data_IF_243858655316
#
_entry.id   IF_243858655316
#
_cell.length_a   1.000
_cell.length_b   1.000
_cell.length_c   1.000
_cell.angle_alpha   90.00
_cell.angle_beta   90.00
_cell.angle_gamma   90.00
#
_symmetry.space_group_name_H-M   'P 1'
#
loop_
_entity.id
_entity.type
_entity.pdbx_description
1 polymer ?
#
# COMPACT_ATOMS: atom_id res chain seq x y z
N UNK A 1 8.96 -23.89 -4.85
CA UNK A 1 9.73 -22.85 -5.87
C UNK A 1 9.79 -22.71 -6.69
N UNK A 2 8.57 -23.04 -7.70
CA UNK A 2 8.29 -22.49 -9.34
C UNK A 2 7.54 -21.70 -9.03
N UNK A 3 6.57 -21.42 -8.58
CA UNK A 3 5.33 -20.62 -8.12
C UNK A 3 5.49 -18.94 -8.29
N UNK A 4 6.62 -18.65 -7.68
CA UNK A 4 6.93 -17.38 -7.57
C UNK A 4 7.58 -16.67 -9.11
N UNK A 5 8.17 -17.09 -9.44
CA UNK A 5 8.52 -16.65 -11.21
C UNK A 5 7.37 -16.51 -11.97
N UNK A 6 6.42 -17.53 -12.09
CA UNK A 6 5.31 -17.63 -13.09
C UNK A 6 4.13 -16.68 -12.83
N UNK A 7 4.20 -16.02 -11.47
CA UNK A 7 3.28 -14.86 -11.18
C UNK A 7 3.78 -13.04 -11.43
N UNK A 8 5.33 -13.31 -11.49
CA UNK A 8 5.76 -12.52 -11.52
C UNK A 8 5.90 -11.71 -12.92
N UNK A 9 5.91 -12.85 -14.11
CA UNK A 9 5.79 -13.04 -15.34
C UNK A 9 4.14 -12.35 -15.74
N UNK A 10 3.59 -13.32 -14.94
CA UNK A 10 1.53 -13.12 -15.11
C UNK A 10 1.56 -11.19 -14.64
N UNK A 11 2.19 -10.61 -14.04
CA UNK A 11 1.69 -9.35 -13.76
C UNK A 11 2.53 -8.52 -14.83
N UNK A 12 3.63 -8.93 -15.06
CA UNK A 12 4.52 -7.69 -15.98
C UNK A 12 3.65 -8.24 -17.58
N UNK A 13 3.23 -9.26 -17.99
CA UNK A 13 2.76 -9.66 -19.25
C UNK A 13 1.20 -9.10 -19.24
N UNK A 14 0.33 -8.94 -18.21
CA UNK A 14 -0.73 -8.27 -18.08
C UNK A 14 -0.91 -6.37 -18.23
N UNK A 15 0.63 -6.13 -18.15
CA UNK A 15 0.71 -4.62 -18.50
C UNK A 15 0.93 -5.06 -20.14
N UNK A 16 1.31 -5.32 -20.61
CA UNK A 16 1.50 -5.21 -21.97
C UNK A 16 0.47 -5.10 -22.87
N UNK A 17 -0.72 -4.78 -23.46
CA UNK A 17 -1.55 -4.66 -24.09
C UNK A 17 -1.86 -3.43 -24.53
N UNK A 18 -1.36 -2.82 -25.96
CA UNK A 18 -1.62 -1.38 -26.58
C UNK A 18 -3.08 -0.90 -26.82
N UNK A 19 -3.62 -0.37 -25.35
CA UNK A 19 -5.39 -0.35 -25.91
C UNK A 19 -6.12 -0.36 -24.74
N UNK A 20 -6.52 1.13 -24.18
CA UNK A 20 -7.63 1.37 -23.28
C UNK A 20 -7.51 0.55 -21.89
N UNK A 21 -6.69 0.03 -21.33
CA UNK A 21 -6.36 -0.58 -20.01
C UNK A 21 -5.64 0.66 -19.07
N UNK A 22 -6.82 1.14 -18.07
CA UNK A 22 -5.97 2.16 -16.70
C UNK A 22 -4.94 1.39 -16.12
N UNK A 23 -3.88 2.45 -16.05
CA UNK A 23 -2.62 2.21 -15.34
C UNK A 23 -2.86 1.71 -14.25
N UNK A 24 -1.33 0.84 -13.25
CA UNK A 24 -2.01 0.32 -12.30
C UNK A 24 -2.05 1.39 -10.91
N UNK A 25 -1.54 2.36 -11.08
CA UNK A 25 -2.13 3.64 -10.54
C UNK A 25 -3.22 4.14 -10.14
N UNK A 26 -3.69 4.27 -11.66
CA UNK A 26 -5.52 4.57 -11.94
C UNK A 26 -6.03 3.98 -11.19
N UNK A 27 -5.50 2.51 -11.18
CA UNK A 27 -6.52 0.96 -10.35
C UNK A 27 -6.70 0.97 -9.25
N UNK A 28 -5.55 1.36 -8.75
CA UNK A 28 -5.38 1.82 -7.00
C UNK A 28 -6.09 2.72 -7.19
N UNK A 29 -5.93 4.02 -7.49
CA UNK A 29 -6.67 4.98 -7.04
C UNK A 29 -8.30 5.24 -7.25
N UNK A 30 -8.82 4.69 -8.28
CA UNK A 30 -10.34 3.97 -8.52
C UNK A 30 -11.06 3.19 -6.92
N UNK A 31 -10.41 2.00 -7.14
CA UNK A 31 -10.34 1.16 -6.31
C UNK A 31 -10.70 1.44 -4.77
N UNK A 32 -9.41 2.32 -3.98
CA UNK A 32 -9.71 3.18 -2.81
C UNK A 32 -10.85 3.93 -2.73
N UNK A 33 -10.93 4.85 -4.09
CA UNK A 33 -11.96 5.54 -3.73
C UNK A 33 -13.78 5.22 -3.94
N UNK A 34 -13.69 3.99 -4.34
CA UNK A 34 -14.91 3.43 -4.71
C UNK A 34 -15.40 2.40 -3.35
N UNK A 35 -13.89 2.32 -2.26
CA UNK A 35 -13.92 1.38 -1.26
C UNK A 35 -15.05 1.89 -0.28
N UNK A 36 -15.93 1.17 0.58
CA UNK A 36 -16.67 1.58 1.48
C UNK A 36 -15.48 1.71 2.73
N UNK A 37 -15.76 1.97 3.67
CA UNK A 37 -14.94 2.74 5.08
C UNK A 37 -14.17 1.48 5.70
N UNK A 38 -14.91 0.68 5.58
CA UNK A 38 -14.14 -0.87 6.30
C UNK A 38 -13.61 -1.91 4.88
N UNK A 39 -13.23 -1.31 4.24
CA UNK A 39 -12.04 -2.04 3.38
C UNK A 39 -11.16 -0.95 3.02
N UNK A 40 -11.51 0.22 3.34
CA UNK A 40 -9.95 1.42 3.40
C UNK A 40 -8.50 1.34 4.36
N UNK A 41 -8.50 0.78 5.23
CA UNK A 41 -7.59 0.11 6.10
C UNK A 41 -6.89 -0.67 5.53
N UNK A 42 -7.55 -2.14 4.71
CA UNK A 42 -6.96 -3.03 4.05
C UNK A 42 -6.36 -2.56 3.10
N UNK A 43 -7.11 -1.68 2.29
CA UNK A 43 -6.19 -1.59 0.85
C UNK A 43 -5.61 -0.26 1.51
N UNK A 44 -5.33 0.71 1.93
CA UNK A 44 -4.64 1.90 2.16
C UNK A 44 -3.15 1.05 2.92
N UNK A 45 -3.26 0.42 3.77
CA UNK A 45 -1.95 -0.52 4.64
C UNK A 45 -1.50 -1.58 3.40
N UNK A 46 -2.34 -1.75 3.06
CA UNK A 46 -1.64 -2.81 1.69
C UNK A 46 -1.01 -2.63 0.99
N UNK A 47 -1.22 -1.51 0.07
CA UNK A 47 -0.83 -0.52 -0.57
C UNK A 47 0.15 0.42 -0.49
N UNK A 48 0.10 0.94 0.65
CA UNK A 48 1.40 2.02 0.99
C UNK A 48 2.50 1.22 1.84
N UNK A 49 2.28 0.27 2.15
CA UNK A 49 3.15 0.10 3.17
C UNK A 49 4.21 -1.64 3.48
N UNK A 50 3.96 -2.25 2.74
CA UNK A 50 4.09 -3.60 1.74
C UNK A 50 4.35 -4.53 2.95
N UNK A 51 3.15 -4.18 4.03
CA UNK A 51 2.80 -5.18 5.03
C UNK A 51 2.61 -6.63 4.10
N UNK A 52 2.93 -7.74 4.78
CA UNK A 52 2.43 -9.05 4.07
C UNK A 52 0.60 -9.00 4.19
N UNK A 53 0.20 -9.71 3.45
CA UNK A 53 -1.14 -10.34 4.27
C UNK A 53 -1.22 -11.11 5.58
N UNK A 54 -0.41 -11.90 5.50
CA UNK A 54 -0.91 -12.58 6.65
C UNK A 54 -0.14 -12.09 8.16
N UNK A 55 0.50 -11.09 7.74
CA UNK A 55 0.67 -10.05 9.12
C UNK A 55 -0.37 -8.83 9.27
N UNK A 56 -0.87 -8.32 7.81
CA UNK A 56 -2.14 -7.49 7.68
C UNK A 56 -3.18 -8.10 9.00
N UNK A 57 -3.58 -8.92 8.37
CA UNK A 57 -4.89 -9.73 8.83
C UNK A 57 -4.58 -9.98 10.93
N UNK A 58 -3.27 -9.75 11.04
CA UNK A 58 -2.89 -10.33 12.66
C UNK A 58 -2.55 -8.88 12.83
N UNK A 59 -2.41 -7.17 12.56
CA UNK A 59 -2.48 -6.26 12.60
C UNK A 59 -3.52 -5.62 13.50
N UNK A 60 -3.27 -5.19 14.78
CA UNK A 60 -3.87 -3.90 15.79
C UNK A 60 -4.09 -3.02 15.57
N UNK A 61 -5.10 -2.47 15.60
CA UNK A 61 -4.45 -0.71 15.24
C UNK A 61 -3.54 0.13 16.45
N UNK A 62 -3.47 -0.53 17.36
CA UNK A 62 -2.35 -0.30 18.65
C UNK A 62 -1.07 -0.34 18.17
N UNK A 63 -0.78 -1.14 17.12
CA UNK A 63 0.62 -1.23 16.62
C UNK A 63 0.49 -0.48 15.47
N UNK A 64 -0.23 0.65 14.97
CA UNK A 64 -0.39 1.76 14.10
C UNK A 64 -0.45 2.79 14.56
N UNK A 65 0.83 3.58 15.08
CA UNK A 65 1.23 5.14 15.59
C UNK A 65 1.69 6.06 14.73
N UNK A 66 0.30 6.78 14.08
CA UNK A 66 0.28 7.80 13.47
C UNK A 66 0.99 9.56 13.89
N UNK A 67 0.99 9.74 15.34
CA UNK A 67 2.21 10.45 15.32
C UNK A 67 3.45 10.03 15.61
N UNK A 68 4.16 9.12 15.61
CA UNK A 68 5.28 8.83 14.94
C UNK A 68 5.72 8.01 13.90
N UNK A 69 4.58 7.91 12.93
CA UNK A 69 4.58 7.98 11.58
C UNK A 69 5.23 6.43 11.57
N UNK A 70 4.82 5.49 12.18
CA UNK A 70 4.95 4.25 12.32
C UNK A 70 4.04 3.06 12.01
N UNK A 71 4.04 1.56 11.82
CA UNK A 71 3.43 0.81 12.09
C UNK A 71 4.62 -0.15 12.51
N UNK A 72 4.60 -0.87 14.17
CA UNK A 72 4.69 -2.16 14.19
C UNK A 72 4.26 -3.29 14.06
N UNK A 73 5.54 -4.23 13.71
CA UNK A 73 5.02 -5.61 12.80
C UNK A 73 6.30 -6.16 14.31
N UNK A 74 5.23 -7.25 14.95
CA UNK A 74 5.68 -7.72 16.16
C UNK A 74 6.68 -9.28 15.89
N UNK A 75 7.23 -10.24 16.54
CA UNK A 75 7.78 -11.16 16.06
C UNK A 75 6.65 -12.07 16.31
N UNK A 76 5.50 -12.30 16.69
CA UNK A 76 5.09 -13.69 16.59
C UNK A 76 3.72 -13.19 15.57
N UNK A 77 4.04 -12.20 14.95
CA UNK A 77 3.19 -11.50 13.72
C UNK A 77 4.50 -12.17 12.42
N UNK A 78 5.04 -11.77 12.28
CA UNK A 78 6.05 -11.92 11.44
C UNK A 78 6.24 -13.42 11.04
N UNK A 79 6.00 -13.41 9.76
CA UNK A 79 6.75 -14.86 8.97
C UNK A 79 8.12 -15.31 9.46
N UNK A 80 9.26 -14.42 9.62
CA UNK A 80 10.67 -14.65 10.17
C UNK A 80 10.85 -14.75 11.45
N UNK A 81 9.84 -14.05 12.36
CA UNK A 81 10.12 -14.06 13.71
C UNK A 81 10.93 -12.66 14.31
N UNK A 82 11.29 -11.69 13.59
CA UNK A 82 11.68 -10.13 13.55
C UNK A 82 10.59 -9.18 13.62
N UNK A 83 11.01 -8.62 14.23
CA UNK A 83 10.15 -7.71 14.67
C UNK A 83 10.80 -6.84 13.58
N UNK A 84 9.88 -5.57 12.92
CA UNK A 84 10.42 -4.52 12.48
C UNK A 84 9.02 -3.31 12.47
N UNK A 85 10.05 -2.28 12.30
CA UNK A 85 9.00 -0.51 11.79
C UNK A 85 8.75 -0.81 10.44
N UNK A 86 7.66 -0.65 10.23
CA UNK A 86 6.99 0.15 8.78
C UNK A 86 7.15 1.74 8.76
N UNK A 87 7.43 2.25 7.94
CA UNK A 87 7.11 4.04 8.17
C UNK A 87 5.72 4.26 7.15
N UNK A 88 5.02 5.10 7.76
CA UNK A 88 3.55 5.54 7.30
C UNK A 88 4.18 6.58 6.42
N UNK A 89 3.98 6.52 5.64
CA UNK A 89 4.06 7.66 4.46
C UNK A 89 2.81 8.82 4.53
N UNK A 90 2.99 9.91 3.90
CA UNK A 90 2.28 10.89 3.87
C UNK A 90 0.67 10.83 3.33
N UNK A 91 0.40 10.20 2.79
CA UNK A 91 -0.77 9.78 1.52
C UNK A 91 -1.38 8.21 2.43
N UNK A 92 -0.52 7.25 2.98
CA UNK A 92 -0.78 6.44 3.93
C UNK A 92 -1.43 6.85 5.43
N UNK A 93 -0.97 8.17 5.58
CA UNK A 93 -1.01 8.58 7.00
C UNK A 93 -2.76 9.65 6.72
N UNK A 94 -2.90 10.35 5.21
CA UNK A 94 -4.32 10.62 5.14
C UNK A 94 -5.25 10.19 4.96
N UNK A 95 -5.15 8.42 4.55
CA UNK A 95 -6.16 7.28 4.80
C UNK A 95 -6.80 7.03 5.99
N UNK A 96 -5.58 6.91 6.70
CA UNK A 96 -5.67 6.15 8.22
C UNK A 96 -6.25 6.85 8.82
N UNK A 97 -5.84 8.78 8.95
CA UNK A 97 -6.64 9.64 10.75
C UNK A 97 -7.96 9.64 10.39
N UNK A 98 -8.91 9.75 9.18
CA UNK A 98 -10.52 9.77 9.59
C UNK A 98 -10.77 8.29 10.06
N UNK A 99 -10.33 7.67 10.20
CA UNK A 99 -10.63 6.13 10.44
C UNK A 99 -10.44 5.92 11.80
N UNK A 100 -11.88 5.16 12.55
CA UNK A 100 -11.94 4.53 13.19
C UNK A 100 -10.92 3.42 13.83
N UNK A 101 -9.92 3.89 15.09
CA UNK A 101 -8.72 2.94 15.24
C UNK A 101 -9.11 2.07 16.16
N UNK A 102 -10.02 1.24 16.27
CA UNK A 102 -9.73 0.17 17.58
C UNK A 102 -9.84 -1.03 17.18
N UNK A 103 -9.03 -2.05 17.67
CA UNK A 103 -9.10 -3.18 17.73
C UNK A 103 -8.28 -4.04 16.59
N UNK A 104 -8.81 -5.10 15.71
CA UNK A 104 -8.47 -5.35 14.78
C UNK A 104 -8.11 -4.52 13.26
N UNK A 105 -7.02 -4.39 13.00
CA UNK A 105 -7.51 -3.49 11.43
C UNK A 105 -8.20 -3.93 10.26
N UNK A 106 -7.98 -5.93 9.92
CA UNK A 106 -8.77 -5.91 9.42
C UNK A 106 -9.81 -7.24 10.51
N UNK A 107 -10.83 -7.18 10.60
CA UNK A 107 -11.80 -7.74 11.40
C UNK A 107 -12.36 -8.54 11.60
N UNK A 108 -12.57 -9.07 9.77
CA UNK A 108 -13.03 -9.91 9.63
C UNK A 108 -12.29 -10.63 8.48
N UNK A 109 -12.16 -12.00 8.12
CA UNK A 109 -11.84 -13.00 7.31
C UNK A 109 -12.78 -12.48 5.54
N UNK A 110 -14.04 -12.45 5.79
CA UNK A 110 -14.11 -11.81 4.56
C UNK A 110 -13.53 -10.91 3.99
N UNK A 111 -13.03 -9.76 4.70
CA UNK A 111 -12.69 -8.47 3.95
C UNK A 111 -11.89 -8.60 2.94
N UNK A 112 -11.08 -9.95 2.57
CA UNK A 112 -10.61 -10.56 1.47
C UNK A 112 -10.74 -10.42 0.38
N UNK A 113 -12.24 -11.10 0.62
CA UNK A 113 -13.19 -11.70 -0.37
C UNK A 113 -13.95 -10.53 -1.03
N UNK A 114 -14.36 -9.81 -0.18
CA UNK A 114 -14.93 -8.04 -0.06
C UNK A 114 -13.93 -7.16 -1.43
N UNK A 115 -12.66 -7.44 -1.07
CA UNK A 115 -11.81 -6.58 -1.75
C UNK A 115 -11.76 -7.34 -3.10
N UNK A 116 -11.69 -8.27 -3.04
CA UNK A 116 -11.51 -8.98 -4.43
C UNK A 116 -13.13 -8.83 -5.18
N UNK A 117 -14.10 -8.98 -4.76
CA UNK A 117 -15.44 -8.73 -5.12
C UNK A 117 -15.50 -7.03 -5.65
N UNK A 118 -15.19 -6.25 -5.05
CA UNK A 118 -14.84 -4.60 -5.54
C UNK A 118 -14.41 -4.57 -6.48
N UNK A 119 -12.82 -5.55 -6.64
CA UNK A 119 -11.92 -5.03 -7.54
C UNK A 119 -12.47 -5.57 -9.27
N UNK A 120 -13.60 -6.65 -8.83
CA UNK A 120 -14.24 -7.52 -10.28
C UNK A 120 -15.30 -6.60 -10.33
N UNK A 121 -15.98 -5.96 -9.66
CA UNK A 121 -16.79 -5.31 -9.86
C UNK A 121 -16.08 -3.81 -10.91
N UNK A 122 -15.64 -3.37 -10.45
CA UNK A 122 -14.68 -2.82 -10.92
C UNK A 122 -13.73 -2.88 -12.50
N UNK A 123 -14.46 -3.96 -12.99
CA UNK A 123 -12.98 -4.75 -13.84
C UNK A 123 -11.65 -4.64 -13.74
N UNK A 124 -11.30 -4.62 -12.39
CA UNK A 124 -9.75 -4.35 -12.10
C UNK A 124 -9.37 -5.89 -11.85
N UNK A 125 -8.08 -6.49 -12.20
CA UNK A 125 -8.00 -7.65 -12.20
C UNK A 125 -6.82 -7.55 -10.71
N UNK A 126 -6.94 -8.34 -10.05
CA UNK A 126 -6.68 -8.72 -8.33
C UNK A 126 -5.94 -9.60 -7.87
N UNK A 127 -4.13 -10.16 -8.90
CA UNK A 127 -3.58 -11.00 -8.85
C UNK A 127 -2.97 -10.84 -7.15
N UNK A 128 -2.68 -12.02 -6.45
CA UNK A 128 -2.46 -12.53 -5.24
C UNK A 128 -0.91 -11.29 -5.14
N UNK A 129 -1.19 -10.71 -3.64
CA UNK A 129 -0.52 -9.67 -3.31
C UNK A 129 0.40 -8.48 -4.22
N UNK A 130 -0.55 -8.66 -5.01
CA UNK A 130 -0.42 -7.31 -5.74
C UNK A 130 -0.23 -5.87 -5.05
N UNK A 131 -0.67 -5.68 -3.69
CA UNK A 131 -0.70 -4.37 -2.79
C UNK A 131 0.78 -4.08 -3.06
N UNK A 132 1.31 -5.48 -2.24
CA UNK A 132 2.49 -5.53 -1.86
C UNK A 132 4.17 -5.48 -3.02
N UNK A 133 3.26 -6.08 -3.77
CA UNK A 133 4.31 -6.24 -4.96
C UNK A 133 4.92 -4.57 -5.50
N UNK A 134 3.56 -3.99 -5.83
CA UNK A 134 2.86 -2.32 -6.28
C UNK A 134 4.10 -1.57 -5.16
N UNK A 135 3.91 -2.10 -3.93
CA UNK A 135 4.59 -1.29 -3.12
C UNK A 135 6.02 -1.34 -2.57
N UNK A 136 6.34 -2.42 -3.27
CA UNK A 136 8.36 -2.82 -3.50
C UNK A 136 8.28 -1.98 -4.79
N UNK A 137 7.62 -2.36 -5.80
CA UNK A 137 8.35 -1.73 -6.86
C UNK A 137 8.39 -0.19 -7.15
N UNK A 138 7.56 0.34 -6.84
CA UNK A 138 6.70 2.05 -6.49
C UNK A 138 8.13 2.37 -5.20
N UNK A 139 8.23 1.84 -3.78
CA UNK A 139 9.15 1.99 -3.04
C UNK A 139 10.64 2.15 -3.20
N UNK A 140 11.18 1.32 -4.05
CA UNK A 140 12.28 1.48 -4.59
C UNK A 140 12.84 2.16 -5.47
N UNK A 141 11.92 3.12 -6.35
CA UNK A 141 11.83 4.44 -7.22
C UNK A 141 12.32 5.11 -6.08
N UNK A 142 11.44 5.55 -5.01
CA UNK A 142 11.80 6.43 -4.50
C UNK A 142 12.86 6.66 -3.46
N UNK A 143 13.22 5.24 -3.16
CA UNK A 143 14.08 5.61 -1.69
C UNK A 143 15.32 5.07 -2.37
N UNK A 144 15.76 3.97 -3.53
CA UNK A 144 17.24 3.76 -4.19
C UNK A 144 17.99 2.86 -3.36
N UNK A 145 17.45 2.33 -2.46
CA UNK A 145 17.93 1.75 -1.39
C UNK A 145 17.28 -0.09 -1.52
N UNK A 146 17.55 -0.78 -2.04
CA UNK A 146 17.17 -2.04 -1.32
C UNK A 146 16.86 -2.89 -0.74
N UNK A 147 18.10 -2.28 0.48
CA UNK A 147 18.63 -2.48 1.68
C UNK A 147 17.17 -2.18 2.73
N UNK A 148 17.15 -0.69 2.49
CA UNK A 148 16.36 0.13 3.10
C UNK A 148 14.56 -0.83 3.16
N UNK A 149 14.32 -0.80 1.49
CA UNK A 149 12.80 -1.55 0.82
C UNK A 149 12.90 -2.90 1.70
N UNK A 150 13.93 -3.89 1.78
CA UNK A 150 13.78 -4.63 2.35
C UNK A 150 13.67 -4.86 3.85
N UNK A 151 14.06 -4.29 4.17
CA UNK A 151 13.97 -3.89 6.05
C UNK A 151 12.20 -3.29 6.42
N UNK A 152 11.79 -2.11 5.11
CA UNK A 152 10.47 -1.79 5.33
C UNK A 152 9.51 -3.61 5.28
N UNK A 153 9.84 -4.30 4.13
CA UNK A 153 8.97 -4.96 3.84
C UNK A 153 9.10 -6.26 4.63
N UNK A 154 10.10 -6.37 5.01
CA UNK A 154 10.94 -7.72 5.75
C UNK A 154 10.98 -9.09 4.74
N UNK A 155 11.73 -8.48 3.41
CA UNK A 155 12.28 -9.82 2.80
C UNK A 155 13.79 -9.49 2.82
N UNK A 156 14.30 -10.16 2.07
CA UNK A 156 15.93 -10.04 2.32
C UNK A 156 15.96 -8.91 1.13
N UNK A 157 17.36 -8.16 0.99
CA UNK A 157 17.53 -7.11 -0.11
C UNK A 157 17.82 -8.20 -1.38
N UNK A 158 18.22 -9.79 -1.45
CA UNK A 158 18.73 -9.88 -2.92
C UNK A 158 17.67 -10.63 -3.40
N UNK A 159 16.21 -10.91 -3.04
CA UNK A 159 14.79 -10.91 -3.44
C UNK A 159 14.82 -9.22 -4.11
N UNK A 160 14.37 -8.06 -3.51
CA UNK A 160 14.44 -7.34 -3.77
C UNK A 160 15.04 -6.51 -4.92
N UNK A 161 16.35 -6.82 -5.07
CA UNK A 161 17.02 -6.60 -6.24
C UNK A 161 17.13 -7.36 -7.29
N UNK A 162 16.70 -8.80 -7.30
CA UNK A 162 16.74 -9.81 -8.11
C UNK A 162 14.91 -9.31 -8.82
N UNK A 163 14.19 -8.70 -8.26
CA UNK A 163 12.60 -8.73 -9.03
C UNK A 163 11.74 -7.27 -9.32
N UNK A 164 12.78 -6.48 -8.16
CA UNK A 164 12.34 -5.30 -8.93
C UNK A 164 12.90 -3.66 -8.92
N UNK A 165 14.16 -4.39 -9.54
CA UNK A 165 15.59 -3.49 -10.11
C UNK A 165 14.96 -2.54 -11.29
N UNK A 166 14.11 -2.26 -12.01
CA UNK A 166 14.26 -1.44 -13.31
C UNK A 166 12.47 -1.48 -13.61
N UNK A 167 11.60 -1.90 -12.81
CA UNK A 167 10.19 -1.91 -13.05
C UNK A 167 9.48 -0.40 -12.89
N UNK A 168 9.96 0.47 -12.45
CA UNK A 168 8.58 1.40 -12.10
C UNK A 168 9.95 2.59 -12.31
N UNK A 169 9.55 3.66 -12.92
CA UNK A 169 10.33 5.11 -12.71
C UNK A 169 9.54 6.15 -11.72
N UNK A 170 10.46 7.17 -11.36
CA UNK A 170 10.19 8.18 -10.03
C UNK A 170 8.51 8.70 -10.49
N UNK A 171 8.60 9.21 -11.85
CA UNK A 171 7.54 10.01 -11.60
C UNK A 171 5.96 8.75 -11.54
N UNK A 172 6.32 7.59 -11.92
CA UNK A 172 5.20 6.67 -11.51
C UNK A 172 5.05 6.56 -10.21
N UNK A 173 6.63 6.13 -8.91
CA UNK A 173 5.81 6.17 -7.71
C UNK A 173 5.56 7.29 -7.40
N UNK A 174 6.18 8.77 -7.73
CA UNK A 174 5.32 9.88 -7.23
C UNK A 174 4.04 9.86 -7.44
N UNK A 175 3.32 9.02 -8.59
CA UNK A 175 2.05 9.47 -8.41
C UNK A 175 1.08 8.61 -8.01
N UNK A 176 2.24 7.40 -7.02
CA UNK A 176 1.61 5.95 -6.36
C UNK A 176 1.26 6.72 -4.94
N UNK A 177 2.34 7.19 -4.31
CA UNK A 177 2.24 8.09 -3.05
C UNK A 177 1.74 9.30 -3.18
N UNK A 178 0.96 9.95 -4.10
CA UNK A 178 0.10 10.94 -4.19
C UNK A 178 -1.37 10.56 -4.34
N UNK A 179 -1.77 9.35 -4.51
CA UNK A 179 -2.95 9.11 -4.66
C UNK A 179 -3.24 9.29 -2.95
N UNK A 180 -4.33 10.23 -2.85
CA UNK A 180 -4.86 10.63 -1.68
C UNK A 180 -6.71 10.53 -1.65
N UNK A 181 -7.72 10.65 -0.40
CA UNK A 181 -8.57 10.37 -0.06
C UNK A 181 -9.01 11.52 -0.82
N UNK A 182 -10.59 11.63 -1.45
CA UNK A 182 -11.35 12.72 -2.16
C UNK A 182 -12.00 13.33 -0.99
N UNK A 183 -11.93 15.14 -1.81
CA UNK A 183 -12.84 15.68 -0.59
C UNK A 183 -14.36 14.94 0.17
N UNK A 184 -13.87 14.90 1.32
CA UNK A 184 -15.64 14.60 1.70
C UNK A 184 -15.98 12.97 2.15
N UNK A 185 -14.62 12.39 1.41
CA UNK A 185 -14.68 10.70 1.65
C UNK A 185 -14.17 10.21 2.65
N UNK A 186 -14.04 10.96 4.42
CA UNK A 186 -13.51 11.11 5.22
C UNK A 186 -13.48 12.14 6.14
N UNK A 187 -14.91 13.17 5.50
CA UNK A 187 -14.92 13.87 6.55
C UNK A 187 -13.72 15.47 6.76
N UNK A 188 -12.63 14.93 5.63
CA UNK A 188 -10.98 16.01 6.19
C UNK A 188 -10.82 16.23 4.37
N UNK A 189 -10.28 17.98 4.26
CA UNK A 189 -9.79 18.28 3.32
C UNK A 189 -8.18 18.23 3.02
N UNK A 190 -7.81 17.35 2.10
CA UNK A 190 -6.72 17.41 1.94
C UNK A 190 -6.30 18.37 1.10
N UNK A 191 -5.13 19.10 1.17
CA UNK A 191 -4.50 19.76 0.34
C UNK A 191 -2.96 19.55 0.00
N UNK A 192 -2.71 19.02 -1.22
CA UNK A 192 -0.94 19.45 -1.41
C UNK A 192 -0.51 20.94 -1.23
N UNK A 193 0.83 20.75 -0.37
CA UNK A 193 1.51 22.11 -0.45
C UNK A 193 1.84 22.09 -1.68
N UNK A 194 1.78 22.78 -2.84
CA UNK A 194 2.28 22.87 -4.02
C UNK A 194 3.71 23.41 -4.29
N UNK A 195 4.33 23.93 -2.86
CA UNK A 195 5.55 24.25 -2.68
C UNK A 195 6.75 22.99 -2.05
N UNK A 196 6.32 22.09 -1.45
CA UNK A 196 7.17 21.77 -0.35
C UNK A 196 6.35 19.81 -0.64
N UNK A 197 5.32 19.68 -1.77
CA UNK A 197 4.67 18.56 -2.32
C UNK A 197 4.00 17.74 -1.03
N UNK A 198 4.06 18.40 0.58
CA UNK A 198 3.97 17.81 1.49
C UNK A 198 2.21 17.83 1.75
N UNK A 199 1.25 16.35 1.98
CA UNK A 199 -0.22 16.58 2.54
C UNK A 199 -0.79 17.89 3.57
N UNK A 200 -1.45 18.12 3.58
CA UNK A 200 -1.85 19.23 4.28
C UNK A 200 -3.42 18.54 4.96
N UNK A 201 -3.34 18.35 5.90
CA UNK A 201 -5.28 18.22 6.15
C UNK A 201 -5.66 19.01 7.35
N UNK A 202 -6.71 19.78 6.64
CA UNK A 202 -7.74 20.45 7.94
C UNK A 202 -6.49 22.10 7.87
N UNK A 203 -5.51 22.18 7.11
CA UNK A 203 -4.62 23.57 7.41
C UNK A 203 -3.49 22.92 8.09
N UNK A 204 -3.44 22.07 8.86
CA UNK A 204 -2.08 21.87 9.94
C UNK A 204 -1.25 20.67 8.77
N UNK A 205 -0.23 21.07 8.88
CA UNK A 205 0.40 19.80 8.36
C UNK A 205 0.36 18.81 9.26
N UNK A 206 0.72 17.50 8.35
CA UNK A 206 0.91 16.26 8.92
C UNK A 206 2.33 16.30 9.32
N UNK A 207 2.51 16.09 10.53
CA UNK A 207 3.68 16.19 10.82
C UNK A 207 4.72 14.91 10.72
#
# INVERSE_FOLDING_TARGET
MRDVLGQIDTISNAMETPGDKMGEFEQMQTILHAAPPRLLPILAIGAFSGIRVAELNRLDWSAVDLDRRIIEIRAGQAKTASRRVVPITDNLAAWLEPLERQGRVVPAKQAHRDVAALSAALGIAWPRNVLRHSFISYRIAVVKSADQVALEAGNSPAIIFKHYRELTTEDQADKWFAILPKEGQSGNTFLVDKRTGKVVMNGKRLR
#
